data_IF_154393195240
#
_entry.id   IF_154393195240
#
_cell.length_a   1.000
_cell.length_b   1.000
_cell.length_c   1.000
_cell.angle_alpha   90.00
_cell.angle_beta   90.00
_cell.angle_gamma   90.00
#
_symmetry.space_group_name_H-M   'P 1'
#
loop_
_entity.id
_entity.type
_entity.pdbx_description
1 polymer ?
#
# COMPACT_ATOMS: atom_id res chain seq x y z
N UNK A 1 10.99 29.90 -6.72
CA UNK A 1 9.93 29.82 -7.11
C UNK A 1 9.13 28.92 -5.83
N UNK A 2 8.36 29.37 -4.86
CA UNK A 2 7.78 28.88 -4.15
C UNK A 2 6.86 27.71 -4.79
N UNK A 3 7.06 26.66 -4.85
CA UNK A 3 6.24 25.74 -5.20
C UNK A 3 5.10 25.50 -4.23
N UNK A 4 3.70 25.76 -4.56
CA UNK A 4 2.46 25.71 -3.52
C UNK A 4 2.22 24.24 -3.52
N UNK A 5 2.60 23.40 -3.62
CA UNK A 5 1.84 21.98 -3.68
C UNK A 5 2.37 21.15 -2.98
N UNK A 6 3.04 21.54 -1.38
CA UNK A 6 3.15 20.44 -0.19
C UNK A 6 2.54 20.49 1.15
N UNK A 7 0.85 20.73 0.83
CA UNK A 7 -0.04 20.56 1.74
C UNK A 7 -1.23 20.00 1.03
N UNK A 8 -1.98 19.20 1.74
CA UNK A 8 -3.19 18.38 1.50
C UNK A 8 -4.16 18.24 2.48
N UNK A 9 -4.89 17.51 2.75
CA UNK A 9 -6.27 17.82 3.97
C UNK A 9 -6.94 16.31 3.71
N UNK A 10 -6.97 15.89 4.76
CA UNK A 10 -7.93 15.28 5.32
C UNK A 10 -9.11 15.44 5.14
N UNK A 11 -10.26 14.84 5.57
CA UNK A 11 -11.65 14.80 5.70
C UNK A 11 -11.96 15.39 6.75
N UNK A 12 -11.10 15.76 7.94
CA UNK A 12 -11.34 16.74 9.10
C UNK A 12 -10.99 18.11 8.67
N UNK A 13 -10.05 18.39 7.81
CA UNK A 13 -9.29 19.57 6.96
C UNK A 13 -8.03 19.82 7.84
N UNK A 14 -7.52 18.73 8.16
CA UNK A 14 -6.49 18.35 8.65
C UNK A 14 -5.22 18.54 7.88
N UNK A 15 -4.49 19.69 8.38
CA UNK A 15 -3.14 19.39 7.05
C UNK A 15 -2.18 18.77 7.28
N UNK A 16 -1.72 17.77 5.86
CA UNK A 16 -0.62 16.91 5.63
C UNK A 16 0.23 17.51 5.06
N UNK A 17 1.48 17.48 5.34
CA UNK A 17 2.92 17.55 4.58
C UNK A 17 3.29 16.60 3.54
N UNK A 18 3.34 17.05 2.31
CA UNK A 18 3.95 16.18 1.43
C UNK A 18 5.29 16.88 1.78
N UNK A 19 6.50 15.50 2.10
CA UNK A 19 7.59 15.75 2.39
C UNK A 19 8.63 15.43 1.30
N UNK A 20 8.58 14.09 0.57
CA UNK A 20 9.28 13.75 0.00
C UNK A 20 8.35 12.37 -1.23
N UNK A 21 8.37 12.86 -2.50
CA UNK A 21 8.30 11.89 -3.11
C UNK A 21 9.26 10.41 -3.51
N UNK A 22 7.84 9.44 -2.98
CA UNK A 22 9.39 8.25 -3.04
C UNK A 22 9.52 7.32 -4.56
N UNK A 23 7.62 7.67 -5.36
CA UNK A 23 7.69 7.11 -6.54
C UNK A 23 6.49 7.82 -7.57
N UNK A 24 7.06 7.33 -8.99
CA UNK A 24 5.97 8.22 -9.79
C UNK A 24 5.41 7.08 -10.36
N UNK A 25 4.27 6.69 -10.96
CA UNK A 25 3.64 5.83 -12.01
C UNK A 25 2.56 6.21 -12.44
N UNK A 26 1.80 5.39 -13.73
CA UNK A 26 0.76 5.83 -14.61
C UNK A 26 -0.73 6.72 -14.08
N UNK A 27 -0.54 5.96 -12.48
CA UNK A 27 -1.68 6.66 -11.82
C UNK A 27 -1.43 7.37 -11.30
N UNK A 28 -0.68 8.09 -10.68
CA UNK A 28 0.02 9.34 -9.25
C UNK A 28 1.58 8.49 -8.86
N UNK A 29 1.37 9.51 -8.11
CA UNK A 29 2.58 9.95 -7.26
C UNK A 29 2.91 9.07 -5.69
N UNK A 30 3.28 8.59 -5.65
CA UNK A 30 3.59 7.94 -3.69
C UNK A 30 4.40 9.13 -3.32
N UNK A 31 4.07 9.85 -2.29
CA UNK A 31 4.95 10.26 -1.05
C UNK A 31 4.87 10.20 0.48
N UNK A 32 5.98 10.28 1.13
CA UNK A 32 5.87 10.45 2.69
C UNK A 32 5.63 11.46 2.94
N UNK A 33 4.86 11.53 4.17
CA UNK A 33 4.03 12.81 4.64
C UNK A 33 4.29 13.20 6.19
N UNK A 34 3.78 14.40 6.74
CA UNK A 34 4.08 14.40 8.00
C UNK A 34 3.28 13.41 8.88
N UNK A 35 2.67 12.58 8.42
CA UNK A 35 1.94 11.53 9.22
C UNK A 35 2.75 10.37 9.58
N UNK A 36 3.29 10.02 10.92
CA UNK A 36 4.01 9.17 11.45
C UNK A 36 3.42 7.50 10.48
N UNK A 37 4.16 7.07 9.74
CA UNK A 37 4.07 5.86 9.49
C UNK A 37 2.77 5.66 8.58
N UNK A 38 2.43 6.82 7.48
CA UNK A 38 1.87 7.20 6.65
C UNK A 38 2.52 7.24 5.46
N UNK A 39 2.42 6.69 4.23
CA UNK A 39 1.82 7.54 2.67
C UNK A 39 1.20 8.16 2.27
N UNK A 40 1.36 9.45 0.99
CA UNK A 40 0.17 9.72 0.44
C UNK A 40 0.33 9.01 -1.14
N UNK A 41 -0.87 8.42 -1.65
CA UNK A 41 -1.14 8.41 -3.42
C UNK A 41 -1.76 9.49 -3.56
N UNK A 42 -0.83 10.09 -4.62
CA UNK A 42 -1.78 11.65 -5.28
C UNK A 42 -2.03 11.24 -6.45
N UNK A 43 -3.11 11.06 -6.83
CA UNK A 43 -3.41 10.42 -7.87
C UNK A 43 -2.95 11.67 -9.39
N UNK A 44 -2.53 11.21 -10.65
CA UNK A 44 -2.75 12.53 -11.76
C UNK A 44 -4.28 12.89 -11.91
N UNK A 45 -4.30 14.43 -12.37
CA UNK A 45 -5.60 15.33 -12.58
C UNK A 45 -6.71 13.90 -13.77
N UNK A 46 -6.21 13.38 -14.99
CA UNK A 46 -6.79 12.72 -15.61
C UNK A 46 -7.73 11.12 -14.40
N UNK A 47 -6.87 10.99 -13.74
CA UNK A 47 -7.42 9.88 -12.37
C UNK A 47 -8.23 10.15 -11.61
N UNK A 48 -8.67 11.60 -11.22
CA UNK A 48 -9.11 11.99 -10.17
C UNK A 48 -10.77 11.90 -10.29
N UNK A 49 -11.38 10.93 -10.69
CA UNK A 49 -12.42 11.19 -11.47
C UNK A 49 -13.92 10.64 -10.11
N UNK A 50 -14.70 10.93 -10.31
CA UNK A 50 -15.98 10.73 -9.45
C UNK A 50 -16.39 9.43 -9.03
N UNK A 51 -16.16 8.16 -9.80
CA UNK A 51 -15.74 7.37 -9.32
C UNK A 51 -14.82 6.50 -9.17
N UNK A 52 -13.32 7.22 -9.13
CA UNK A 52 -12.28 7.10 -8.45
C UNK A 52 -12.81 7.39 -6.97
N UNK A 53 -13.34 8.36 -7.07
CA UNK A 53 -13.68 9.20 -5.26
C UNK A 53 -14.37 7.88 -4.84
N UNK A 54 -15.16 7.48 -5.57
CA UNK A 54 -16.62 6.75 -4.71
C UNK A 54 -15.87 5.21 -4.23
N UNK A 55 -14.99 5.00 -5.39
CA UNK A 55 -14.28 3.70 -4.60
C UNK A 55 -13.37 4.03 -3.37
N UNK A 56 -12.61 4.28 -3.23
CA UNK A 56 -11.69 5.08 -2.11
C UNK A 56 -12.61 4.98 -1.43
N UNK A 57 -13.40 5.71 -1.01
CA UNK A 57 -14.31 6.17 0.07
C UNK A 57 -14.43 4.72 0.55
N UNK A 58 -15.28 4.00 -0.57
CA UNK A 58 -16.03 2.68 -0.25
C UNK A 58 -15.06 1.49 0.53
N UNK A 59 -13.90 1.64 -0.34
CA UNK A 59 -12.32 0.80 0.53
C UNK A 59 -12.66 1.31 2.01
N UNK A 60 -12.13 2.34 2.59
CA UNK A 60 -12.04 3.10 3.52
C UNK A 60 -13.32 2.58 4.75
N UNK A 61 -14.08 2.62 4.35
CA UNK A 61 -15.43 2.44 4.63
C UNK A 61 -15.46 1.23 5.18
N UNK A 62 -14.95 -0.12 4.38
CA UNK A 62 -14.86 -1.50 4.27
C UNK A 62 -14.35 -2.50 4.38
N UNK A 63 -12.91 -1.85 4.94
CA UNK A 63 -11.42 -2.99 5.16
C UNK A 63 -12.22 -4.17 5.12
N UNK A 64 -11.07 -5.09 4.67
CA UNK A 64 -10.45 -6.35 4.82
C UNK A 64 -10.37 -6.81 6.20
N UNK A 65 -10.28 -7.98 6.62
CA UNK A 65 -9.80 -8.18 7.98
C UNK A 65 -7.95 -8.39 7.37
N UNK A 66 -7.47 -7.78 8.81
CA UNK A 66 -5.80 -7.77 8.73
C UNK A 66 -5.37 -9.16 9.57
N UNK A 67 -5.45 -10.25 8.70
CA UNK A 67 -5.07 -11.63 9.88
C UNK A 67 -3.70 -11.46 10.55
N UNK A 68 -3.10 -10.92 10.60
CA UNK A 68 -1.94 -10.34 10.83
C UNK A 68 -1.43 -9.35 11.78
N UNK A 69 -2.61 -8.23 11.82
CA UNK A 69 -2.73 -7.25 12.81
C UNK A 69 -2.10 -7.86 14.86
N UNK A 70 -2.42 -9.10 14.91
CA UNK A 70 -1.87 -9.05 16.13
C UNK A 70 -0.32 -9.46 16.26
N UNK A 71 0.29 -9.53 15.22
CA UNK A 71 1.81 -9.34 15.45
C UNK A 71 2.38 -7.91 14.62
N UNK A 72 1.40 -6.78 15.14
CA UNK A 72 2.08 -5.48 14.77
C UNK A 72 2.14 -5.40 12.90
N UNK A 73 2.03 -6.25 11.95
CA UNK A 73 1.73 -6.28 10.21
C UNK A 73 0.34 -5.50 9.76
N UNK A 74 1.07 -5.18 8.97
CA UNK A 74 0.16 -4.55 7.96
C UNK A 74 0.08 -5.44 6.46
N UNK A 75 -0.63 -6.45 6.41
CA UNK A 75 -0.43 -7.37 5.50
C UNK A 75 -1.07 -6.69 3.82
N UNK A 76 -1.63 -5.43 3.78
CA UNK A 76 -1.97 -4.55 2.86
C UNK A 76 -1.65 -3.61 3.01
N UNK A 77 -1.44 -2.75 2.01
CA UNK A 77 -1.23 -0.94 2.12
C UNK A 77 -3.01 -0.63 1.86
N UNK A 78 -3.92 -0.61 2.49
CA UNK A 78 -5.15 -0.45 2.46
C UNK A 78 -5.30 1.24 2.19
N UNK A 79 -6.27 1.28 1.39
CA UNK A 79 -6.27 3.26 2.00
C UNK A 79 -7.56 3.31 3.46
N UNK A 80 -6.65 4.21 4.51
CA UNK A 80 -7.12 4.96 5.61
C UNK A 80 -7.78 6.07 5.30
N UNK A 81 -7.54 6.91 4.52
CA UNK A 81 -8.25 8.62 4.72
C UNK A 81 -8.53 8.81 3.52
N UNK A 82 -9.08 9.36 2.52
CA UNK A 82 -9.26 10.63 1.66
C UNK A 82 -8.21 11.66 1.92
N UNK A 83 -7.61 11.99 0.49
CA UNK A 83 -6.59 13.32 1.00
C UNK A 83 -7.24 14.84 0.10
N UNK A 84 -7.47 15.57 0.03
CA UNK A 84 -7.66 16.73 -0.51
C UNK A 84 -7.25 17.89 -0.96
N UNK A 85 -7.01 19.01 -1.84
CA UNK A 85 -6.60 20.49 -1.45
C UNK A 85 -7.36 21.12 -0.92
N UNK A 86 -6.86 22.53 -0.82
CA UNK A 86 -7.38 23.39 -0.09
C UNK A 86 -9.23 24.08 -0.44
N UNK A 87 -9.67 23.16 -1.93
CA UNK A 87 -10.91 23.40 -1.84
C UNK A 87 -11.83 22.11 -2.06
N UNK A 88 -11.02 21.33 -0.97
CA UNK A 88 -11.78 20.30 -0.78
C UNK A 88 -12.16 19.56 -2.34
N UNK A 89 -11.46 19.25 -3.39
CA UNK A 89 -11.33 18.54 -4.92
C UNK A 89 -10.46 17.03 -4.16
N UNK A 90 -10.86 16.05 -4.57
CA UNK A 90 -9.96 14.56 -3.86
C UNK A 90 -8.75 14.45 -4.65
N UNK A 91 -8.09 13.73 -3.71
CA UNK A 91 -6.17 14.38 -4.67
C UNK A 91 -6.12 12.39 -4.89
N UNK A 92 -6.30 11.96 -3.94
CA UNK A 92 -5.76 10.79 -3.49
C UNK A 92 -6.44 10.08 -2.26
N UNK A 93 -5.31 9.28 -1.41
CA UNK A 93 -5.27 8.72 -0.28
C UNK A 93 -4.12 8.27 0.39
N UNK A 94 -4.53 8.62 2.03
CA UNK A 94 -2.71 7.92 2.92
C UNK A 94 -3.13 6.12 3.03
N UNK A 95 -2.36 5.50 3.27
CA UNK A 95 -1.67 4.52 2.98
C UNK A 95 -1.15 4.28 4.07
N UNK A 96 -0.87 3.19 4.49
CA UNK A 96 0.42 2.20 5.78
C UNK A 96 1.84 2.38 4.64
N UNK A 97 2.53 2.87 5.56
CA UNK A 97 3.97 2.81 4.79
C UNK A 97 4.50 1.67 5.71
N UNK A 98 5.27 1.10 4.36
CA UNK A 98 5.85 -1.08 4.92
C UNK A 98 7.39 -0.36 4.87
N UNK A 99 7.96 -0.82 5.86
CA UNK A 99 9.57 -0.25 6.11
C UNK A 99 9.83 -2.02 6.02
N UNK A 100 11.04 -2.18 5.50
CA UNK A 100 12.36 -3.26 5.95
C UNK A 100 11.54 -4.74 5.65
N UNK A 101 10.85 -4.38 3.85
CA UNK A 101 10.39 -5.51 3.02
C UNK A 101 10.66 -5.27 1.86
N UNK A 102 10.97 -6.76 1.09
CA UNK A 102 11.63 -7.02 -0.27
C UNK A 102 10.58 -7.51 -1.13
N UNK A 103 10.61 -7.38 -2.74
CA UNK A 103 9.79 -7.60 -3.22
C UNK A 103 9.92 -8.97 -3.29
N UNK A 104 8.72 -9.65 -3.48
CA UNK A 104 8.62 -11.28 -3.68
C UNK A 104 9.92 -11.97 -4.55
N UNK A 105 9.75 -11.58 -5.53
CA UNK A 105 11.17 -11.92 -6.09
C UNK A 105 12.48 -12.11 -5.38
N UNK A 106 12.90 -11.41 -4.98
CA UNK A 106 14.32 -11.54 -3.90
C UNK A 106 13.96 -12.52 -3.17
N UNK A 107 12.94 -12.99 -2.76
CA UNK A 107 12.85 -14.42 -2.04
C UNK A 107 12.15 -15.67 -2.88
N UNK A 108 12.10 -15.99 -3.58
CA UNK A 108 11.30 -16.92 -4.81
C UNK A 108 12.33 -17.63 -5.69
N UNK A 109 13.33 -16.18 -6.14
CA UNK A 109 14.15 -16.37 -7.40
C UNK A 109 15.70 -16.93 -6.22
N UNK A 110 16.43 -18.37 -6.08
CA UNK A 110 17.49 -18.87 -5.80
C UNK A 110 18.12 -17.71 -5.72
N UNK A 111 18.61 -17.87 -6.71
CA UNK A 111 19.87 -15.92 -7.21
C UNK A 111 19.92 -14.91 -5.95
N UNK A 112 19.21 -14.55 -6.27
CA UNK A 112 18.57 -13.28 -5.46
C UNK A 112 18.78 -13.71 -3.99
N UNK A 113 17.99 -14.93 -3.47
CA UNK A 113 17.22 -14.86 -2.00
C UNK A 113 18.74 -15.38 -1.71
N UNK A 114 20.13 -16.34 -2.07
CA UNK A 114 21.04 -16.63 -1.68
C UNK A 114 22.14 -15.42 -1.44
N UNK A 115 21.60 -14.22 -1.75
CA UNK A 115 22.46 -12.95 -1.70
C UNK A 115 22.00 -11.73 -0.76
N UNK A 116 20.49 -11.74 -0.94
CA UNK A 116 19.72 -10.43 -0.16
C UNK A 116 19.10 -11.50 1.31
N UNK A 117 18.61 -12.71 1.04
CA UNK A 117 18.18 -13.03 2.27
C UNK A 117 18.64 -14.60 2.80
N UNK A 118 20.18 -14.39 2.68
CA UNK A 118 21.17 -15.86 3.43
C UNK A 118 20.03 -16.93 4.30
N UNK A 119 19.25 -15.91 5.32
CA UNK A 119 18.86 -16.70 6.46
C UNK A 119 17.18 -17.53 5.84
N UNK A 120 17.22 -17.33 4.93
CA UNK A 120 15.76 -17.89 4.06
C UNK A 120 15.83 -19.28 3.36
N UNK A 121 15.82 -20.17 4.42
CA UNK A 121 15.80 -21.96 4.17
C UNK A 121 14.44 -21.92 3.54
N UNK A 122 13.87 -23.13 3.63
CA UNK A 122 12.94 -23.86 3.10
C UNK A 122 11.36 -23.33 3.94
N UNK A 123 11.59 -23.70 5.22
CA UNK A 123 10.45 -22.95 6.21
C UNK A 123 9.54 -21.63 6.11
N UNK A 124 10.69 -20.90 5.39
CA UNK A 124 10.51 -19.18 5.38
C UNK A 124 9.56 -19.31 3.90
N UNK A 125 10.17 -19.75 2.78
CA UNK A 125 9.16 -20.60 1.66
C UNK A 125 7.97 -20.70 1.88
N UNK A 126 7.54 -21.61 2.64
CA UNK A 126 6.46 -22.41 3.09
C UNK A 126 5.41 -21.63 3.45
N UNK A 127 6.39 -20.78 4.68
CA UNK A 127 5.54 -19.99 5.41
C UNK A 127 5.21 -18.47 4.72
N UNK A 128 5.94 -18.34 3.43
CA UNK A 128 5.89 -17.20 3.09
C UNK A 128 4.36 -17.36 2.57
N UNK A 129 4.68 -18.74 1.66
CA UNK A 129 3.15 -19.02 0.41
C UNK A 129 2.14 -19.31 1.71
N UNK A 130 2.37 -20.00 2.44
CA UNK A 130 0.95 -19.81 3.50
C UNK A 130 -0.10 -18.52 3.28
N UNK A 131 1.10 -17.29 3.76
CA UNK A 131 0.57 -16.01 4.57
C UNK A 131 0.24 -15.49 3.38
N UNK A 132 0.73 -15.42 1.92
CA UNK A 132 -0.01 -15.23 0.87
C UNK A 132 -1.03 -15.88 0.52
N UNK A 133 -1.30 -16.71 0.30
CA UNK A 133 -2.36 -17.37 0.38
C UNK A 133 -3.71 -17.10 1.72
N UNK A 134 -3.25 -16.89 2.93
CA UNK A 134 -4.17 -16.65 3.53
C UNK A 134 -4.70 -14.87 3.41
N UNK A 135 -4.11 -14.27 3.00
CA UNK A 135 -3.69 -13.11 2.55
C UNK A 135 -5.37 -12.75 1.82
N UNK A 136 -5.03 -13.71 0.74
CA UNK A 136 -6.16 -13.49 -0.62
C UNK A 136 -7.25 -14.40 0.03
N UNK A 137 -7.04 -15.20 0.59
CA UNK A 137 -8.38 -15.65 1.34
C UNK A 137 -9.36 -14.64 1.91
N UNK A 138 -8.77 -14.13 2.66
CA UNK A 138 -9.09 -12.37 3.70
C UNK A 138 -9.81 -11.71 2.53
N UNK A 139 -9.34 -11.26 1.61
CA UNK A 139 -9.76 -10.67 0.93
C UNK A 139 -10.59 -10.94 0.01
N UNK A 140 -10.25 -12.11 -0.86
CA UNK A 140 -11.66 -12.87 -1.26
C UNK A 140 -12.80 -12.43 -0.47
N UNK A 141 -13.21 -13.58 0.97
CA UNK A 141 -13.85 -13.18 1.72
C UNK A 141 -14.88 -11.98 1.79
N UNK A 142 -14.28 -11.21 1.87
CA UNK A 142 -14.71 -9.63 1.38
C UNK A 142 -15.60 -8.78 0.54
N UNK A 143 -15.10 -9.91 -0.24
CA UNK A 143 -15.64 -9.78 -1.85
C UNK A 143 -15.11 -8.64 -2.91
N UNK A 144 -13.47 -8.30 -2.59
CA UNK A 144 -12.66 -7.87 -3.59
C UNK A 144 -11.59 -8.63 -4.13
N UNK A 145 -11.50 -8.13 -5.18
CA UNK A 145 -10.96 -9.30 -6.27
C UNK A 145 -9.24 -8.64 -6.43
N UNK A 146 -8.54 -9.26 -6.75
CA UNK A 146 -6.94 -9.30 -6.73
C UNK A 146 -7.19 -9.67 -8.64
N UNK A 147 -7.38 -8.35 -9.32
CA UNK A 147 -7.09 -8.51 -10.27
C UNK A 147 -5.75 -9.08 -11.48
N UNK A 148 -4.45 -8.26 -10.66
CA UNK A 148 -3.34 -8.71 -10.96
C UNK A 148 -2.41 -8.59 -10.10
N UNK A 149 -1.90 -10.03 -9.98
CA UNK A 149 -0.97 -10.74 -8.78
C UNK A 149 0.27 -10.52 -9.20
N UNK A 150 0.87 -9.87 -9.26
CA UNK A 150 2.58 -9.18 -9.95
C UNK A 150 2.96 -9.59 -8.54
N UNK A 151 4.47 -9.99 -8.39
CA UNK A 151 5.41 -9.96 -7.80
C UNK A 151 6.06 -9.10 -7.03
N UNK A 152 6.51 -7.84 -7.80
CA UNK A 152 6.89 -6.20 -7.62
C UNK A 152 5.75 -5.93 -6.29
N UNK A 153 3.90 -5.89 -6.39
CA UNK A 153 2.96 -5.52 -5.55
C UNK A 153 3.36 -6.61 -4.34
N UNK A 154 3.60 -7.50 -4.02
CA UNK A 154 3.72 -8.29 -2.97
C UNK A 154 5.34 -8.35 -2.44
N UNK A 155 5.67 -7.63 -1.11
CA UNK A 155 6.34 -7.39 0.04
C UNK A 155 6.53 -8.65 0.93
N UNK A 156 7.66 -8.71 1.20
CA UNK A 156 8.37 -10.32 1.94
C UNK A 156 9.18 -9.20 3.02
N UNK A 157 8.98 -9.33 4.47
CA UNK A 157 9.88 -9.06 5.87
C UNK A 157 10.61 -10.20 5.77
N UNK A 158 11.38 -9.91 6.90
CA UNK A 158 12.17 -10.80 7.48
C UNK A 158 12.13 -11.92 8.12
N UNK A 159 10.68 -11.92 8.51
CA UNK A 159 9.85 -12.90 9.31
C UNK A 159 9.00 -13.64 8.40
N UNK A 160 9.23 -13.83 6.75
CA UNK A 160 8.12 -14.50 6.14
C UNK A 160 6.74 -13.67 5.99
N UNK A 161 6.37 -12.30 6.33
CA UNK A 161 5.44 -12.21 6.54
C UNK A 161 4.98 -11.21 5.26
N UNK A 162 3.81 -11.16 4.57
CA UNK A 162 3.42 -10.70 3.37
C UNK A 162 3.29 -9.51 3.65
N UNK A 163 3.23 -8.81 2.66
CA UNK A 163 2.09 -7.59 2.15
C UNK A 163 1.68 -7.11 1.07
N UNK A 164 0.56 -6.85 0.50
CA UNK A 164 0.16 -6.73 -0.63
C UNK A 164 0.33 -5.37 -0.71
N UNK A 165 0.74 -4.88 -1.61
CA UNK A 165 0.73 -3.28 -2.00
C UNK A 165 -0.49 -3.00 -3.53
N UNK A 166 -0.30 -1.35 -3.98
CA UNK A 166 -1.32 -0.88 -4.71
C UNK A 166 -2.43 -1.82 -4.67
N UNK A 167 -3.02 -1.81 -3.26
CA UNK A 167 -4.72 -2.50 -3.61
C UNK A 167 -5.44 -1.54 -4.21
N UNK A 168 -5.45 -0.31 -4.15
CA UNK A 168 -6.72 0.34 -5.03
C UNK A 168 -6.73 0.54 -6.66
N UNK A 169 -5.85 -0.62 -7.01
CA UNK A 169 -6.44 -1.51 -8.50
C UNK A 169 -7.24 -2.56 -7.96
N UNK A 170 -7.48 -2.83 -7.12
CA UNK A 170 -8.94 -4.11 -6.85
C UNK A 170 -10.34 -3.84 -7.20
#
# INVERSE_FOLDING_TARGET
MNNPMNIVYDYQGIAIYLKKKINEGGEGEIWETSVDGQLAKIYLEKNRSTEMYAKIKFMIEHPPVNPTKHQGHNCFTWPTRLVRDDKQKFLGFLMPKIESAKELINLYSPQLRNSLLPEFNWKYLLTAAKNLAWIIYHIHERGYILGDIQPKNILVNNQALITIVDTDSF
#
